data_IF_858367163775
#
_entry.id   IF_858367163775
#
_cell.length_a   1.000
_cell.length_b   1.000
_cell.length_c   1.000
_cell.angle_alpha   90.00
_cell.angle_beta   90.00
_cell.angle_gamma   90.00
#
_symmetry.space_group_name_H-M   'P 1'
#
loop_
_entity.id
_entity.type
_entity.pdbx_description
1 polymer ?
#
# COMPACT_ATOMS: atom_id res chain seq x y z
N UNK A 1 14.08 7.06 -0.24
CA UNK A 1 14.40 7.37 1.11
C UNK A 1 13.03 7.66 1.71
N UNK A 2 12.80 7.15 3.02
CA UNK A 2 11.57 7.72 3.50
C UNK A 2 11.63 8.27 4.64
N UNK A 3 12.78 9.52 4.33
CA UNK A 3 12.95 10.44 5.29
C UNK A 3 12.17 11.50 5.98
N UNK A 4 10.29 11.25 5.48
CA UNK A 4 9.77 12.09 5.65
C UNK A 4 8.97 11.13 6.84
N UNK A 5 9.19 9.70 6.72
CA UNK A 5 8.45 8.96 7.74
C UNK A 5 9.22 8.97 8.91
N UNK A 6 8.31 8.68 10.07
CA UNK A 6 8.62 8.40 11.32
C UNK A 6 8.84 6.99 11.42
N UNK A 7 10.00 6.95 12.29
CA UNK A 7 10.57 5.50 12.54
C UNK A 7 9.50 3.98 12.70
N UNK A 8 8.42 4.91 13.74
CA UNK A 8 6.94 3.84 13.80
C UNK A 8 6.35 3.61 12.37
N UNK A 9 6.35 4.67 11.79
CA UNK A 9 5.74 4.54 10.17
C UNK A 9 6.78 3.31 9.65
N UNK A 10 7.66 3.62 9.43
CA UNK A 10 8.68 2.92 9.35
C UNK A 10 8.32 1.96 9.45
N UNK A 11 8.37 1.10 10.64
CA UNK A 11 8.00 0.21 11.02
C UNK A 11 6.89 -0.87 10.93
N UNK A 12 5.86 -0.06 11.32
CA UNK A 12 4.48 -0.45 10.80
C UNK A 12 4.71 -1.15 9.26
N UNK A 13 5.00 -0.02 8.22
CA UNK A 13 5.30 -1.02 6.73
C UNK A 13 5.93 -1.45 7.00
N UNK A 14 7.20 -2.04 7.23
CA UNK A 14 8.21 -3.54 6.88
C UNK A 14 7.52 -4.37 7.52
N UNK A 15 6.35 -4.40 8.53
CA UNK A 15 5.77 -5.42 9.12
C UNK A 15 4.54 -5.42 8.04
N UNK A 16 3.92 -4.45 7.78
CA UNK A 16 2.62 -4.89 6.61
C UNK A 16 3.46 -5.35 5.50
N UNK A 17 4.42 -5.22 4.72
CA UNK A 17 4.88 -6.03 3.69
C UNK A 17 5.62 -6.75 4.10
N UNK A 18 6.13 -7.34 5.21
CA UNK A 18 6.52 -8.75 5.47
C UNK A 18 5.30 -9.86 5.45
N UNK A 19 3.99 -9.52 6.39
CA UNK A 19 2.79 -10.12 6.26
C UNK A 19 2.14 -10.43 5.02
N UNK A 20 2.15 -9.45 4.03
CA UNK A 20 1.96 -9.54 2.97
C UNK A 20 3.12 -10.64 2.08
N UNK A 21 4.20 -10.31 1.89
CA UNK A 21 4.87 -11.91 1.61
C UNK A 21 4.34 -12.78 2.31
N UNK A 22 4.33 -13.00 3.38
CA UNK A 22 4.31 -14.51 3.81
C UNK A 22 3.01 -15.36 3.09
N UNK A 23 2.04 -14.19 3.19
CA UNK A 23 0.28 -14.26 2.87
C UNK A 23 0.56 -14.53 1.21
N UNK A 24 1.35 -13.74 0.27
CA UNK A 24 1.19 -13.49 -0.98
C UNK A 24 1.92 -14.82 -1.84
N UNK A 25 2.97 -14.34 -1.26
CA UNK A 25 4.62 -15.20 -2.12
C UNK A 25 4.68 -14.12 -3.67
N UNK A 26 4.69 -15.50 -4.46
CA UNK A 26 5.18 -14.56 -5.50
C UNK A 26 3.42 -14.23 -6.36
N UNK A 27 2.81 -14.23 -5.55
CA UNK A 27 0.85 -13.79 -6.33
C UNK A 27 0.54 -12.10 -5.59
N UNK A 28 2.07 -11.28 -4.55
CA UNK A 28 2.83 -10.00 -4.72
C UNK A 28 3.08 -9.33 -5.59
N UNK A 29 2.64 -8.66 -6.60
CA UNK A 29 3.74 -7.70 -7.95
C UNK A 29 3.98 -6.51 -6.76
N UNK A 30 3.64 -5.45 -6.40
CA UNK A 30 4.06 -4.98 -5.91
C UNK A 30 3.33 -3.78 -4.36
N UNK A 31 3.96 -3.15 -3.85
CA UNK A 31 3.59 -2.30 -2.98
C UNK A 31 4.28 -1.14 -2.83
N UNK A 32 3.83 -0.17 -2.77
CA UNK A 32 3.64 1.28 -2.97
C UNK A 32 3.36 2.45 -1.72
N UNK A 33 4.37 3.13 -1.29
CA UNK A 33 3.43 4.25 -0.53
C UNK A 33 3.20 5.37 -1.83
N UNK A 34 2.08 5.78 -1.70
CA UNK A 34 1.72 7.11 -2.42
C UNK A 34 0.67 8.06 -1.64
N UNK A 35 -0.03 9.03 -2.08
CA UNK A 35 -0.69 10.26 -1.43
C UNK A 35 0.48 10.97 -0.60
N UNK A 36 -0.01 11.71 0.39
CA UNK A 36 0.14 13.23 1.08
C UNK A 36 1.60 12.58 2.08
N UNK A 37 1.77 11.19 2.33
CA UNK A 37 2.95 11.17 2.68
C UNK A 37 3.99 10.79 2.11
N UNK A 38 4.12 10.09 0.69
CA UNK A 38 4.58 9.92 -0.01
C UNK A 38 5.44 11.07 -0.42
N UNK A 39 4.75 12.12 -0.83
CA UNK A 39 5.14 13.86 -1.11
C UNK A 39 5.57 14.83 -0.18
N UNK A 40 5.53 14.17 1.11
CA UNK A 40 6.33 14.65 2.70
C UNK A 40 5.60 15.54 2.99
N UNK A 41 4.02 15.66 2.53
CA UNK A 41 2.84 16.57 2.73
C UNK A 41 2.07 16.57 4.15
N UNK A 42 2.08 15.40 3.93
CA UNK A 42 1.10 14.56 5.56
C UNK A 42 1.43 14.94 6.86
N UNK A 43 0.50 14.91 7.85
CA UNK A 43 0.98 15.24 9.06
C UNK A 43 0.89 13.78 9.80
N UNK A 44 1.08 13.68 10.91
CA UNK A 44 1.28 12.30 11.75
C UNK A 44 -0.29 12.05 11.63
N UNK A 45 -1.16 12.64 11.86
CA UNK A 45 -2.34 11.72 11.33
C UNK A 45 -2.80 11.99 10.16
N UNK A 46 -2.09 11.68 9.10
CA UNK A 46 -2.65 11.67 7.80
C UNK A 46 -2.49 10.43 7.33
N UNK A 47 -3.46 9.56 6.89
CA UNK A 47 -3.66 7.78 6.29
C UNK A 47 -2.44 8.00 5.90
N UNK A 48 -1.36 6.55 5.78
CA UNK A 48 -0.64 6.35 5.10
C UNK A 48 -1.26 5.65 3.77
N UNK A 49 -1.33 5.80 2.87
CA UNK A 49 -1.95 5.46 1.26
C UNK A 49 -0.83 4.70 0.89
N UNK A 50 -1.55 2.92 0.62
CA UNK A 50 -0.49 2.15 0.09
C UNK A 50 -1.23 1.28 -1.10
N UNK A 51 -0.74 1.24 -2.00
CA UNK A 51 -0.92 0.44 -3.18
C UNK A 51 -0.90 -0.91 -3.21
N UNK A 52 -1.61 -2.20 -3.16
CA UNK A 52 -1.21 -3.52 -3.06
C UNK A 52 -1.67 -3.87 -4.30
N UNK A 53 -0.75 -4.25 -5.45
CA UNK A 53 -0.93 -5.09 -6.64
C UNK A 53 -0.92 -6.67 -6.35
N UNK A 54 -1.88 -7.29 -6.47
CA UNK A 54 -1.54 -8.97 -6.64
C UNK A 54 -1.76 -9.60 -7.87
N UNK A 55 -1.59 -10.74 -8.09
CA UNK A 55 -1.71 -10.96 -9.35
C UNK A 55 -2.81 -11.60 -10.01
N UNK A 56 -3.74 -12.16 -9.02
CA UNK A 56 -5.16 -12.18 -8.73
C UNK A 56 -5.83 -11.71 -7.51
N UNK A 57 -6.82 -11.65 -7.73
CA UNK A 57 -7.70 -11.65 -6.42
C UNK A 57 -8.74 -12.00 -6.62
N UNK A 58 -9.48 -12.34 -4.98
CA UNK A 58 -10.27 -13.02 -4.76
C UNK A 58 -11.22 -12.64 -3.59
N UNK A 59 -12.62 -12.47 -3.38
CA UNK A 59 -12.88 -11.73 -2.11
C UNK A 59 -12.11 -12.60 -0.91
N UNK A 60 -11.87 -13.60 -0.82
CA UNK A 60 -11.03 -14.09 0.52
C UNK A 60 -9.81 -13.59 0.43
N UNK A 61 -9.16 -13.29 -0.07
CA UNK A 61 -7.89 -12.69 -0.53
C UNK A 61 -7.75 -11.25 -0.24
N UNK A 62 -9.05 -10.74 -0.89
CA UNK A 62 -9.13 -9.36 -0.23
C UNK A 62 -8.85 -9.12 0.97
N UNK A 63 -9.99 -9.82 1.76
CA UNK A 63 -10.31 -9.62 3.06
C UNK A 63 -9.08 -9.86 4.16
N UNK A 64 -8.37 -10.85 3.68
CA UNK A 64 -7.00 -11.29 4.51
C UNK A 64 -6.10 -9.81 4.34
N UNK A 65 -5.66 -9.19 3.38
CA UNK A 65 -5.29 -8.19 2.95
C UNK A 65 -5.86 -7.30 4.21
N UNK A 66 -6.91 -6.52 4.14
CA UNK A 66 -7.41 -5.60 4.69
C UNK A 66 -7.39 -6.19 6.39
N UNK A 67 -7.62 -7.19 6.53
CA UNK A 67 -7.47 -8.00 7.81
C UNK A 67 -6.45 -7.58 9.05
N UNK A 68 -4.91 -7.73 7.96
CA UNK A 68 -3.45 -7.74 8.02
C UNK A 68 -3.20 -5.96 8.03
N UNK A 69 -4.14 -5.23 7.30
CA UNK A 69 -3.87 -3.68 7.41
C UNK A 69 -4.30 -3.06 8.73
N UNK A 70 -5.67 -3.98 9.14
CA UNK A 70 -6.21 -3.49 10.13
C UNK A 70 -5.14 -3.88 11.88
N UNK A 71 -4.75 -4.85 11.64
CA UNK A 71 -3.59 -5.76 12.91
C UNK A 71 -2.46 -4.65 13.16
N UNK A 72 -1.87 -4.07 11.83
CA UNK A 72 -0.80 -3.16 11.76
C UNK A 72 -1.59 -1.41 12.49
N UNK A 73 -2.64 -1.46 11.97
CA UNK A 73 -3.46 -0.11 12.61
C UNK A 73 -3.43 0.11 14.33
N UNK A 74 -3.99 -1.50 14.66
CA UNK A 74 -4.17 -1.73 16.54
C UNK A 74 -2.81 -1.36 16.53
N UNK A 75 -1.79 -2.42 16.26
CA UNK A 75 -0.38 -2.69 16.58
C UNK A 75 0.04 -1.39 16.84
N UNK A 76 0.18 -0.11 15.78
CA UNK A 76 1.12 0.99 15.83
C UNK A 76 0.42 2.15 16.20
N UNK A 77 -1.08 2.03 16.07
CA UNK A 77 -2.01 3.51 16.13
C UNK A 77 -2.20 4.05 15.59
N UNK A 78 -2.09 3.36 14.00
CA UNK A 78 -2.04 4.48 12.92
C UNK A 78 -3.52 3.93 11.92
N UNK A 79 -3.20 4.78 10.49
CA UNK A 79 -4.69 4.54 9.85
C UNK A 79 -3.68 3.92 8.28
N UNK A 80 -3.47 2.49 8.28
CA UNK A 80 -3.56 2.31 6.47
C UNK A 80 -4.14 2.58 5.78
N UNK A 81 -4.80 2.91 4.52
CA UNK A 81 -5.32 3.20 3.50
C UNK A 81 -4.96 2.14 2.62
N UNK A 82 -5.28 0.97 2.20
CA UNK A 82 -4.89 -0.12 1.47
C UNK A 82 -6.02 0.15 0.44
N UNK A 83 -5.08 0.43 -1.44
CA UNK A 83 -5.72 0.50 -2.04
C UNK A 83 -5.35 -0.88 -2.82
N UNK A 84 -6.43 -1.96 -3.13
CA UNK A 84 -5.55 -3.20 -3.44
C UNK A 84 -6.28 -3.90 -4.75
N UNK A 85 -5.37 -3.73 -5.49
CA UNK A 85 -5.67 -3.75 -7.00
C UNK A 85 -5.20 -5.23 -7.70
N UNK A 86 -5.78 -5.94 -8.57
CA UNK A 86 -5.30 -7.28 -9.33
C UNK A 86 -4.77 -6.71 -10.27
N UNK A 87 -3.46 -7.24 -11.20
CA UNK A 87 -2.67 -7.02 -11.94
C UNK A 87 -3.28 -6.45 -13.47
N UNK A 88 -4.63 -6.79 -13.60
CA UNK A 88 -5.49 -6.64 -14.75
C UNK A 88 -6.24 -5.35 -14.26
N UNK A 89 -6.66 -5.16 -13.11
CA UNK A 89 -7.32 -4.04 -13.04
C UNK A 89 -5.74 -2.52 -12.61
N UNK A 90 -4.92 -2.95 -12.18
CA UNK A 90 -3.80 -1.90 -12.57
C UNK A 90 -3.68 -1.52 -14.08
N UNK A 91 -3.90 -2.65 -14.65
CA UNK A 91 -3.03 -2.82 -16.39
C UNK A 91 -3.77 -1.55 -16.49
N UNK A 92 -5.62 -2.05 -16.67
CA UNK A 92 -6.67 -1.18 -17.14
C UNK A 92 -6.46 0.36 -17.06
N UNK A 93 -6.14 0.31 -15.38
CA UNK A 93 -5.73 2.06 -15.16
C UNK A 93 -4.72 2.64 -15.76
N UNK A 94 -3.77 2.22 -16.14
CA UNK A 94 -2.29 2.31 -17.14
C UNK A 94 -2.55 2.29 -18.31
N UNK A 95 -3.87 2.04 -19.12
CA UNK A 95 -4.22 1.86 -20.58
C UNK A 95 -5.21 2.93 -20.32
N UNK A 96 -5.98 3.66 -19.41
CA UNK A 96 -6.48 4.65 -19.46
C UNK A 96 -5.93 6.19 -19.19
N UNK A 97 -4.91 5.83 -18.68
CA UNK A 97 -4.36 7.28 -18.03
C UNK A 97 -5.06 7.54 -16.45
N UNK A 98 -5.43 6.51 -16.05
CA UNK A 98 -6.42 7.58 -14.99
C UNK A 98 -5.60 8.44 -13.93
N UNK A 99 -6.09 9.13 -13.13
CA UNK A 99 -5.28 10.46 -12.64
C UNK A 99 -4.50 9.47 -11.38
N UNK A 100 -5.39 7.91 -11.08
CA UNK A 100 -4.84 7.53 -9.83
C UNK A 100 -3.63 6.36 -10.21
N UNK A 101 -3.41 6.26 -11.40
CA UNK A 101 -2.06 5.75 -12.18
C UNK A 101 -1.19 6.98 -11.87
N UNK A 102 -1.31 7.54 -12.82
CA UNK A 102 0.00 9.11 -12.80
C UNK A 102 0.61 9.54 -11.19
N UNK A 103 -0.84 9.29 -10.66
CA UNK A 103 0.00 9.78 -9.53
C UNK A 103 0.41 9.03 -8.53
N UNK A 104 0.59 7.58 -8.43
CA UNK A 104 0.94 6.69 -8.31
C UNK A 104 2.39 6.53 -8.76
N UNK A 105 2.49 6.59 -9.95
CA UNK A 105 3.63 6.40 -11.13
C UNK A 105 4.37 7.57 -10.73
N UNK A 106 3.99 8.89 -10.73
CA UNK A 106 4.76 10.08 -10.12
C UNK A 106 5.64 10.03 -9.20
N UNK A 107 4.22 9.74 -7.95
CA UNK A 107 5.03 10.05 -6.50
C UNK A 107 5.57 9.07 -5.40
N UNK A 108 4.61 7.47 -6.03
CA UNK A 108 5.30 6.52 -5.52
C UNK A 108 6.21 5.51 -5.33
N UNK A 109 6.34 5.07 -3.81
CA UNK A 109 7.87 5.16 -3.58
C UNK A 109 7.19 3.34 -3.28
N UNK A 110 8.49 2.66 -3.40
CA UNK A 110 8.38 1.16 -3.70
C UNK A 110 8.94 0.89 -2.22
N UNK A 111 8.25 -0.14 -1.29
CA UNK A 111 8.91 -0.87 -0.22
C UNK A 111 8.82 -1.86 -0.32
#
# INVERSE_FOLDING_TARGET
MKKHLTEVEQQALARFKAALQSLLGDKLLSIRLFGSKARNEGTEESDLDVLVVVQEMDRALYRRIVEESLDIDLAYDMNLAPTILSDEEYRRNREFGTPFYRNVEKEGIAL
#
